data_IF_819893302311
#
_entry.id   IF_819893302311
#
_cell.length_a   1.000
_cell.length_b   1.000
_cell.length_c   1.000
_cell.angle_alpha   90.00
_cell.angle_beta   90.00
_cell.angle_gamma   90.00
#
_symmetry.space_group_name_H-M   'P 1'
#
loop_
_entity.id
_entity.type
_entity.pdbx_description
1 polymer ?
#
# COMPACT_ATOMS: atom_id res chain seq x y z
N UNK A 1 -12.66 64.41 -12.48
CA UNK A 1 -12.01 62.72 -11.87
C UNK A 1 -13.31 61.81 -11.92
N UNK A 2 -13.02 60.78 -10.78
CA UNK A 2 -13.81 59.65 -10.83
C UNK A 2 -14.95 59.33 -11.24
N UNK A 3 -15.12 58.41 -11.78
CA UNK A 3 -16.84 57.69 -12.15
C UNK A 3 -17.31 56.50 -11.00
N UNK A 4 -17.73 56.35 -10.56
CA UNK A 4 -18.99 55.38 -10.11
C UNK A 4 -20.60 55.48 -10.06
N UNK A 5 -21.36 54.48 -10.91
CA UNK A 5 -22.63 54.26 -10.81
C UNK A 5 -22.73 52.47 -10.82
N UNK A 6 -23.58 52.10 -10.73
CA UNK A 6 -24.08 51.05 -9.67
C UNK A 6 -24.18 49.77 -10.84
N UNK A 7 -24.29 48.57 -10.84
CA UNK A 7 -24.75 47.44 -11.61
C UNK A 7 -25.66 46.54 -10.82
N UNK A 8 -26.94 46.15 -11.29
CA UNK A 8 -27.91 45.46 -10.83
C UNK A 8 -27.81 44.43 -11.85
N UNK A 9 -28.58 42.84 -11.67
CA UNK A 9 -28.88 42.32 -12.61
C UNK A 9 -27.86 41.57 -13.55
N UNK A 10 -28.63 40.37 -14.15
CA UNK A 10 -28.27 39.53 -15.47
C UNK A 10 -26.73 38.89 -15.59
N UNK A 11 -26.93 37.50 -14.52
CA UNK A 11 -26.06 36.64 -15.27
C UNK A 11 -27.03 35.56 -15.72
N UNK A 12 -27.27 34.99 -16.78
CA UNK A 12 -28.15 34.36 -17.12
C UNK A 12 -27.49 32.77 -17.12
N UNK A 13 -28.62 31.91 -16.44
CA UNK A 13 -28.12 29.91 -16.63
C UNK A 13 -27.89 29.81 -18.01
N UNK A 14 -26.80 28.88 -18.33
CA UNK A 14 -26.76 28.04 -19.35
C UNK A 14 -27.56 26.87 -19.08
N UNK A 15 -28.58 26.11 -19.76
CA UNK A 15 -28.69 24.49 -19.69
C UNK A 15 -27.41 23.60 -19.55
N UNK A 16 -27.52 23.15 -18.27
CA UNK A 16 -26.68 22.47 -18.18
C UNK A 16 -26.83 20.54 -19.10
N UNK A 17 -26.52 20.42 -19.94
CA UNK A 17 -25.63 18.80 -20.44
C UNK A 17 -25.46 17.86 -19.32
N UNK A 18 -25.60 16.86 -19.52
CA UNK A 18 -25.05 15.55 -18.47
C UNK A 18 -23.71 14.97 -18.95
N UNK A 19 -22.68 15.69 -18.60
CA UNK A 19 -21.40 15.42 -19.01
C UNK A 19 -20.61 16.03 -18.76
N UNK A 20 -18.98 15.45 -17.87
CA UNK A 20 -18.29 16.82 -17.50
C UNK A 20 -18.39 18.00 -16.91
N UNK A 21 -18.39 18.42 -15.27
CA UNK A 21 -17.14 18.79 -15.38
C UNK A 21 -17.05 18.50 -13.44
N UNK A 22 -15.72 17.76 -13.08
CA UNK A 22 -14.71 17.57 -11.81
C UNK A 22 -13.89 19.14 -11.85
N UNK A 23 -13.54 19.41 -13.08
CA UNK A 23 -12.26 20.44 -13.27
C UNK A 23 -13.24 21.86 -12.67
N UNK A 24 -14.52 22.06 -12.41
CA UNK A 24 -14.99 23.47 -12.30
C UNK A 24 -15.26 23.96 -11.05
N UNK A 25 -14.88 23.46 -9.85
CA UNK A 25 -14.81 23.42 -8.51
C UNK A 25 -14.13 23.96 -8.20
N UNK A 26 -13.10 24.55 -8.65
CA UNK A 26 -11.59 25.39 -7.75
C UNK A 26 -11.43 26.61 -8.75
N UNK A 27 -12.16 27.66 -8.12
CA UNK A 27 -12.28 29.37 -8.55
C UNK A 27 -11.05 29.58 -8.48
N UNK A 28 -10.36 30.50 -9.54
CA UNK A 28 -9.05 30.68 -10.13
C UNK A 28 -8.19 31.30 -8.70
N UNK A 29 -8.67 31.90 -7.35
CA UNK A 29 -8.10 32.19 -5.97
C UNK A 29 -6.94 30.99 -5.08
N UNK A 30 -7.87 29.79 -5.71
CA UNK A 30 -7.34 28.63 -4.98
C UNK A 30 -5.70 27.85 -5.23
N UNK A 31 -5.49 28.36 -6.30
CA UNK A 31 -4.17 27.94 -6.82
C UNK A 31 -2.55 28.32 -6.04
N UNK A 32 -2.81 29.84 -5.94
CA UNK A 32 -1.57 30.16 -5.08
C UNK A 32 -1.42 29.85 -3.65
N UNK A 33 -2.76 29.33 -3.36
CA UNK A 33 -2.74 28.25 -1.48
C UNK A 33 -2.68 26.87 -1.57
N UNK A 34 -2.84 26.60 -2.95
CA UNK A 34 -2.79 24.75 -2.91
C UNK A 34 -1.11 25.05 -3.68
N UNK A 35 -0.45 25.90 -4.64
CA UNK A 35 0.89 25.96 -4.62
C UNK A 35 1.42 25.94 -3.27
N UNK A 36 1.64 26.73 -2.05
CA UNK A 36 1.67 27.07 -1.08
C UNK A 36 1.74 25.70 -0.13
N UNK A 37 0.63 25.09 -0.20
CA UNK A 37 0.50 23.57 0.57
C UNK A 37 1.80 22.97 -0.46
N UNK A 38 1.76 22.88 -1.68
CA UNK A 38 2.50 22.07 -2.53
C UNK A 38 3.82 21.77 -2.08
N UNK A 39 4.67 23.31 -1.72
CA UNK A 39 5.52 23.17 -1.82
C UNK A 39 6.22 23.24 0.16
N UNK A 40 5.13 23.76 0.78
CA UNK A 40 5.80 23.61 2.47
C UNK A 40 5.25 22.28 3.12
N UNK A 41 6.14 21.34 3.37
CA UNK A 41 5.84 20.23 3.69
C UNK A 41 5.19 19.80 5.22
N UNK A 42 5.63 21.26 5.96
CA UNK A 42 4.69 21.14 7.71
C UNK A 42 3.43 21.23 7.34
N UNK A 43 2.45 21.32 6.05
CA UNK A 43 1.08 21.04 5.97
C UNK A 43 1.17 19.70 6.27
N UNK A 44 1.44 18.84 5.50
CA UNK A 44 1.07 17.41 5.75
C UNK A 44 0.99 16.83 7.59
N UNK A 45 1.60 17.04 8.66
CA UNK A 45 1.26 17.09 10.08
C UNK A 45 0.60 18.05 10.47
N UNK A 46 0.48 19.43 10.05
CA UNK A 46 -1.02 20.16 10.41
C UNK A 46 -2.25 19.35 9.95
N UNK A 47 -2.46 19.12 8.59
CA UNK A 47 -3.52 18.63 7.82
C UNK A 47 -3.91 17.66 8.74
N UNK A 48 -2.70 16.28 8.91
CA UNK A 48 -3.05 15.27 9.71
C UNK A 48 -3.65 14.74 10.93
N UNK A 49 -2.79 15.97 11.53
CA UNK A 49 -3.25 16.27 13.28
C UNK A 49 -4.78 17.14 13.50
N UNK A 50 -5.50 18.18 11.86
CA UNK A 50 -6.49 18.42 12.32
C UNK A 50 -7.57 17.12 11.59
N UNK A 51 -7.34 16.04 11.54
CA UNK A 51 -8.14 14.99 11.14
C UNK A 51 -8.52 14.54 12.22
N UNK A 52 -7.68 14.32 13.25
CA UNK A 52 -7.83 14.11 15.14
C UNK A 52 -8.80 14.81 15.65
N UNK A 53 -9.62 15.99 15.25
CA UNK A 53 -10.59 16.05 15.69
C UNK A 53 -11.66 15.80 15.82
N UNK A 54 -12.45 16.23 16.74
CA UNK A 54 -14.04 15.50 17.01
C UNK A 54 -15.34 16.13 16.25
N UNK A 55 -14.83 16.91 15.77
CA UNK A 55 -15.92 18.01 14.85
C UNK A 55 -15.55 17.88 13.13
N UNK A 56 -16.68 17.32 12.60
CA UNK A 56 -17.00 16.92 11.34
C UNK A 56 -17.00 18.18 10.58
N UNK A 57 -16.79 19.20 10.60
CA UNK A 57 -17.17 20.09 9.78
C UNK A 57 -15.58 20.04 9.22
N UNK A 58 -14.58 20.66 10.40
CA UNK A 58 -13.58 20.71 10.18
C UNK A 58 -12.71 19.42 9.43
N UNK A 59 -12.86 18.44 9.72
CA UNK A 59 -12.88 17.20 8.44
C UNK A 59 -13.50 17.29 7.67
N UNK A 60 -14.35 17.73 7.44
CA UNK A 60 -15.19 17.67 5.70
C UNK A 60 -14.49 18.75 4.85
N UNK A 61 -13.53 20.08 5.77
CA UNK A 61 -12.46 21.04 4.86
C UNK A 61 -11.36 20.52 4.44
N UNK A 62 -11.48 20.01 5.51
CA UNK A 62 -9.40 19.06 5.41
C UNK A 62 -9.77 17.89 4.47
N UNK A 63 -10.55 17.13 4.31
CA UNK A 63 -11.30 15.76 2.73
C UNK A 63 -11.57 16.74 1.19
N UNK A 64 -11.96 18.16 1.68
CA UNK A 64 -12.48 19.33 0.24
C UNK A 64 -11.00 19.84 -0.39
N UNK A 65 -10.43 19.97 0.73
CA UNK A 65 -8.58 20.73 0.48
C UNK A 65 -7.69 19.52 0.03
N UNK A 66 -8.35 18.38 0.26
CA UNK A 66 -6.97 17.10 0.06
C UNK A 66 -7.36 16.69 -0.73
N UNK A 67 -8.94 16.53 -1.91
CA UNK A 67 -9.58 16.44 -3.13
C UNK A 67 -9.14 17.49 -4.07
N UNK A 68 -8.99 18.79 -3.62
CA UNK A 68 -7.99 19.74 -4.33
C UNK A 68 -6.84 19.76 -4.36
N UNK A 69 -6.28 19.51 -3.70
CA UNK A 69 -4.77 18.87 -3.77
C UNK A 69 -4.66 17.72 -4.48
N UNK A 70 -5.13 16.26 -4.67
CA UNK A 70 -5.06 15.40 -5.67
C UNK A 70 -5.75 16.17 -7.15
N UNK A 71 -6.32 16.81 -7.24
CA UNK A 71 -6.93 16.88 -8.57
C UNK A 71 -6.07 18.22 -9.64
N UNK A 72 -5.33 19.03 -8.41
CA UNK A 72 -4.33 20.09 -8.91
C UNK A 72 -3.43 19.69 -9.77
N UNK A 73 -2.50 18.78 -9.32
CA UNK A 73 -0.90 18.19 -9.83
C UNK A 73 -0.41 16.89 -9.13
N UNK A 74 0.33 16.02 -9.55
CA UNK A 74 1.10 15.04 -8.78
C UNK A 74 1.58 15.29 -7.71
N UNK A 75 2.72 16.44 -7.57
CA UNK A 75 2.78 16.79 -6.16
C UNK A 75 1.79 16.81 -5.30
N UNK A 76 0.57 17.78 -5.37
CA UNK A 76 -0.52 17.70 -4.77
C UNK A 76 -1.12 16.72 -4.14
N UNK A 77 -1.31 15.57 -5.11
CA UNK A 77 -1.88 14.08 -5.25
C UNK A 77 -0.83 13.70 -3.62
N UNK A 78 0.76 13.77 -4.16
CA UNK A 78 1.44 13.11 -3.08
C UNK A 78 1.36 13.66 -2.01
N UNK A 79 1.19 14.91 -1.84
CA UNK A 79 0.71 15.34 -0.61
C UNK A 79 -0.10 15.23 0.40
N UNK A 80 -1.34 14.79 -0.53
CA UNK A 80 -2.83 14.02 -0.06
C UNK A 80 -2.17 12.65 0.14
N UNK A 81 -1.75 12.16 -0.57
CA UNK A 81 -1.02 10.48 0.63
C UNK A 81 -0.49 10.67 1.70
N UNK A 82 0.98 11.71 1.33
CA UNK A 82 1.89 11.38 2.57
C UNK A 82 0.58 12.21 4.06
N UNK A 83 -0.62 13.26 3.70
CA UNK A 83 -1.19 13.42 5.01
C UNK A 83 -1.79 12.57 5.49
N UNK A 84 -2.61 11.51 4.99
CA UNK A 84 -3.26 10.41 5.41
C UNK A 84 -1.76 8.98 5.86
N UNK A 85 -1.15 8.63 5.04
CA UNK A 85 0.14 8.15 5.75
C UNK A 85 0.65 8.79 7.07
N UNK A 86 0.55 10.22 6.82
CA UNK A 86 0.94 10.74 8.52
C UNK A 86 -0.28 10.52 9.34
N UNK A 87 -1.13 10.57 9.46
CA UNK A 87 -2.76 10.67 10.10
C UNK A 87 -2.67 8.97 10.40
N UNK A 88 -2.42 8.34 9.64
CA UNK A 88 -2.17 6.25 10.14
C UNK A 88 -1.38 6.28 11.14
N UNK A 89 0.22 6.81 10.69
CA UNK A 89 1.35 6.92 11.68
C UNK A 89 0.70 7.37 13.04
N UNK A 90 -0.04 8.37 13.25
CA UNK A 90 -0.35 9.02 14.40
C UNK A 90 -1.18 8.56 15.13
N UNK A 91 -1.80 7.11 14.48
CA UNK A 91 -3.50 6.74 15.15
C UNK A 91 -2.59 5.49 15.52
N UNK A 92 -1.78 4.74 14.98
CA UNK A 92 -0.94 2.93 14.75
C UNK A 92 -2.25 2.57 14.23
N UNK A 93 -2.37 3.02 12.98
CA UNK A 93 -3.33 2.04 12.17
C UNK A 93 -2.65 1.67 11.27
N UNK A 94 -3.27 0.18 10.31
CA UNK A 94 -2.94 -0.61 9.78
C UNK A 94 -2.55 0.01 7.95
N UNK A 95 -3.99 0.55 7.73
CA UNK A 95 -4.23 1.22 6.30
C UNK A 95 -4.19 2.93 6.02
N UNK A 96 -3.95 4.05 5.28
CA UNK A 96 -3.74 4.82 5.33
C UNK A 96 -5.03 5.50 4.96
N UNK A 97 -6.03 4.42 4.35
CA UNK A 97 -7.31 4.84 3.75
C UNK A 97 -8.28 4.72 4.97
N UNK A 98 -8.36 4.29 5.81
CA UNK A 98 -9.01 3.33 7.03
C UNK A 98 -9.91 4.50 7.98
N UNK A 99 -8.64 6.39 8.09
CA UNK A 99 -9.57 7.22 8.48
C UNK A 99 -10.55 7.16 7.84
N UNK A 100 -10.78 7.36 5.71
CA UNK A 100 -11.95 7.92 5.45
C UNK A 100 -13.11 6.85 5.50
N UNK A 101 -12.88 5.44 5.42
CA UNK A 101 -14.01 4.51 5.80
C UNK A 101 -14.91 4.88 7.09
N UNK A 102 -13.72 4.78 8.02
CA UNK A 102 -14.16 5.06 9.42
C UNK A 102 -15.47 6.45 9.49
N UNK A 103 -14.93 7.36 8.88
CA UNK A 103 -15.58 8.17 8.80
C UNK A 103 -16.85 8.39 7.99
N UNK A 104 -17.06 7.62 6.65
CA UNK A 104 -17.98 7.63 6.04
C UNK A 104 -19.22 6.59 6.55
N UNK A 105 -18.17 5.58 7.43
CA UNK A 105 -19.38 4.62 8.12
C UNK A 105 -20.10 5.57 9.45
N UNK A 106 -19.66 6.75 10.26
CA UNK A 106 -20.19 7.11 11.17
C UNK A 106 -20.81 8.09 10.59
N UNK A 107 -20.53 9.39 9.18
CA UNK A 107 -21.26 10.22 8.43
C UNK A 107 -23.22 10.19 8.75
N UNK A 108 -23.71 11.53 9.48
CA UNK A 108 -24.84 11.22 9.41
C UNK A 108 -25.45 11.94 8.84
N UNK A 109 -24.44 13.54 8.51
CA UNK A 109 -24.82 14.62 7.66
C UNK A 109 -23.81 14.21 6.29
N UNK A 110 -25.02 14.49 5.14
CA UNK A 110 -25.50 14.33 4.26
C UNK A 110 -24.20 15.08 3.47
N UNK A 111 -23.78 16.39 3.45
CA UNK A 111 -22.76 16.63 2.70
C UNK A 111 -21.31 16.75 3.34
N UNK A 112 -21.23 16.16 4.20
CA UNK A 112 -19.71 15.24 4.72
C UNK A 112 -19.54 13.68 4.10
N UNK A 113 -20.74 13.05 3.57
CA UNK A 113 -21.15 11.92 2.77
C UNK A 113 -20.49 12.36 2.18
N UNK A 114 -21.04 13.09 0.85
CA UNK A 114 -20.44 13.59 0.13
C UNK A 114 -19.51 13.68 -0.44
N UNK A 115 -18.70 14.69 0.67
CA UNK A 115 -17.41 15.13 0.61
C UNK A 115 -16.46 14.27 0.24
N UNK A 116 -16.55 13.34 1.55
CA UNK A 116 -15.94 11.70 2.13
C UNK A 116 -15.71 10.88 0.56
N UNK A 117 -17.06 10.44 -0.32
CA UNK A 117 -17.36 10.01 -1.78
C UNK A 117 -16.72 10.69 -2.82
N UNK A 118 -17.00 11.98 -2.92
CA UNK A 118 -16.17 12.91 -3.71
C UNK A 118 -14.22 12.94 -3.55
N UNK A 119 -13.84 12.95 -2.29
CA UNK A 119 -12.31 12.58 -2.08
C UNK A 119 -11.99 11.04 -2.20
N UNK A 120 -12.79 10.13 -1.86
CA UNK A 120 -12.37 8.90 -2.63
C UNK A 120 -12.61 8.35 -4.29
N UNK A 121 -13.21 9.13 -4.42
CA UNK A 121 -13.52 9.37 -6.46
C UNK A 121 -12.12 10.09 -6.75
N UNK A 122 -11.52 11.52 -6.01
CA UNK A 122 -10.83 12.11 -6.46
C UNK A 122 -9.74 11.69 -6.19
N UNK A 123 -8.97 10.90 -4.89
CA UNK A 123 -8.04 9.88 -5.22
C UNK A 123 -7.28 8.66 -5.95
N UNK A 124 -9.20 8.30 -6.74
CA UNK A 124 -8.69 7.32 -7.49
C UNK A 124 -8.72 7.43 -9.06
N UNK A 125 -9.13 8.46 -9.53
CA UNK A 125 -9.16 9.40 -10.79
C UNK A 125 -7.72 9.94 -10.81
N UNK A 126 -7.27 10.74 -10.13
CA UNK A 126 -5.84 11.39 -9.76
C UNK A 126 -5.01 10.29 -9.75
N UNK A 127 -5.15 8.92 -9.96
CA UNK A 127 -3.57 8.04 -9.75
C UNK A 127 -3.10 8.00 -11.46
N UNK A 128 -1.96 8.16 -10.90
CA UNK A 128 -1.42 8.33 -12.41
C UNK A 128 -1.66 7.77 -13.72
N UNK A 129 -1.59 6.10 -13.54
CA UNK A 129 -2.02 5.83 -14.84
C UNK A 129 -3.39 4.44 -14.12
N UNK A 130 -3.67 3.44 -15.36
CA UNK A 130 -4.47 2.35 -14.77
C UNK A 130 -4.31 1.67 -13.67
N UNK A 131 -3.17 0.76 -13.55
CA UNK A 131 -2.75 0.39 -12.25
C UNK A 131 -2.26 1.00 -11.17
N UNK A 132 -2.13 2.38 -11.11
CA UNK A 132 -2.26 2.98 -9.89
C UNK A 132 -3.84 3.26 -9.58
N UNK A 133 -4.85 3.56 -10.77
CA UNK A 133 -6.39 3.88 -10.13
C UNK A 133 -6.83 2.39 -9.52
N UNK A 134 -5.79 1.10 -10.47
CA UNK A 134 -6.56 0.06 -9.89
C UNK A 134 -6.05 -0.77 -8.25
N UNK A 135 -4.37 -0.28 -8.34
CA UNK A 135 -4.09 -0.38 -6.78
C UNK A 135 -4.75 0.60 -5.35
N UNK A 136 -5.14 1.84 -5.85
CA UNK A 136 -6.29 2.41 -4.63
C UNK A 136 -7.20 2.18 -4.74
N UNK A 137 -7.99 2.12 -5.64
CA UNK A 137 -9.47 1.31 -5.59
C UNK A 137 -9.11 -0.18 -4.89
N UNK A 138 -8.37 -0.84 -5.01
CA UNK A 138 -8.66 -2.65 -4.11
C UNK A 138 -8.15 -2.05 -2.79
N UNK A 139 -7.04 -0.89 -2.38
CA UNK A 139 -7.00 -0.91 -1.09
C UNK A 139 -8.83 -0.23 -0.82
N UNK A 140 -9.06 0.60 -0.65
CA UNK A 140 -10.53 1.01 -0.69
C UNK A 140 -11.39 -0.31 -0.21
N UNK A 141 -11.41 -1.57 -1.59
CA UNK A 141 -12.17 -2.59 -1.83
C UNK A 141 -12.04 -3.27 -0.34
N UNK A 142 -10.36 -2.99 -0.07
CA UNK A 142 -10.12 -4.53 0.85
C UNK A 142 -10.11 -3.77 2.12
N UNK A 143 -10.28 -2.57 2.70
CA UNK A 143 -10.71 -1.83 3.71
C UNK A 143 -12.75 -1.70 3.53
N UNK A 144 -13.26 -2.71 2.44
CA UNK A 144 -15.00 -3.05 2.21
C UNK A 144 -15.51 -1.60 2.23
N UNK A 145 -15.15 -0.80 1.66
CA UNK A 145 -16.07 0.40 0.75
C UNK A 145 -17.28 -0.26 0.31
N UNK A 146 -16.81 -1.26 -0.82
CA UNK A 146 -18.55 -1.62 -1.69
C UNK A 146 -19.51 -2.24 -0.98
N UNK A 147 -19.62 -2.62 0.56
CA UNK A 147 -20.60 -2.52 1.34
C UNK A 147 -21.29 -1.77 1.92
N UNK A 148 -20.25 -0.75 1.67
CA UNK A 148 -20.83 0.99 2.43
C UNK A 148 -21.04 1.69 1.44
N UNK A 149 -21.12 1.83 0.02
CA UNK A 149 -21.64 2.35 -1.37
C UNK A 149 -23.03 1.80 -1.64
N UNK A 150 -23.44 0.36 -1.53
CA UNK A 150 -24.26 -0.16 -1.70
C UNK A 150 -25.40 0.22 -0.27
N UNK A 151 -24.77 0.27 0.87
CA UNK A 151 -25.69 0.65 1.91
C UNK A 151 -26.08 2.21 1.85
N UNK A 152 -25.87 3.42 1.51
CA UNK A 152 -25.74 4.57 1.12
C UNK A 152 -26.93 4.84 -0.62
N UNK A 153 -26.60 3.69 -1.31
CA UNK A 153 -27.37 3.90 -2.33
C UNK A 153 -28.62 3.01 -1.86
N UNK A 154 -29.11 2.47 -0.91
CA UNK A 154 -30.09 1.85 -0.37
C UNK A 154 -31.30 3.08 0.31
N UNK A 155 -30.51 4.04 1.19
CA UNK A 155 -30.72 5.50 1.98
C UNK A 155 -30.89 6.77 1.38
N UNK A 156 -30.04 6.84 0.45
CA UNK A 156 -29.87 7.78 -0.47
C UNK A 156 -30.84 8.18 -1.58
N UNK A 157 -31.57 7.31 -1.90
CA UNK A 157 -32.58 7.22 -2.94
C UNK A 157 -33.15 8.81 -3.25
N UNK A 158 -32.79 9.73 -2.31
CA UNK A 158 -33.51 11.06 -2.55
C UNK A 158 -32.31 11.96 -2.52
N UNK A 159 -31.14 11.91 -2.81
CA UNK A 159 -30.15 12.55 -2.26
C UNK A 159 -29.10 12.51 -3.65
N UNK A 160 -29.51 13.41 -4.65
CA UNK A 160 -28.66 13.55 -5.99
C UNK A 160 -27.32 13.44 -5.80
N UNK A 161 -26.84 14.30 -4.90
CA UNK A 161 -25.20 14.52 -4.76
C UNK A 161 -24.64 13.15 -4.68
N UNK A 162 -25.27 12.35 -3.84
CA UNK A 162 -24.70 10.92 -3.30
C UNK A 162 -24.73 10.10 -4.36
N UNK A 163 -25.53 9.57 -5.11
CA UNK A 163 -26.32 9.11 -6.14
C UNK A 163 -25.09 9.53 -7.57
N UNK A 164 -24.59 11.05 -7.61
CA UNK A 164 -24.02 11.31 -8.78
C UNK A 164 -22.43 10.59 -8.21
N UNK A 165 -21.85 10.57 -7.41
CA UNK A 165 -20.96 10.40 -6.70
C UNK A 165 -20.47 8.87 -6.60
N UNK A 166 -21.61 7.67 -6.52
CA UNK A 166 -21.56 6.71 -6.27
C UNK A 166 -21.73 6.43 -7.69
N UNK A 167 -22.20 6.88 -9.00
CA UNK A 167 -22.40 6.37 -10.44
C UNK A 167 -21.14 7.22 -11.10
N UNK A 168 -20.33 7.69 -10.65
CA UNK A 168 -18.76 8.40 -10.97
C UNK A 168 -18.01 6.72 -10.65
N UNK A 169 -18.05 6.81 -9.46
CA UNK A 169 -17.19 5.54 -8.63
C UNK A 169 -17.65 4.22 -9.50
N UNK A 170 -18.92 3.91 -9.79
CA UNK A 170 -18.54 2.71 -10.77
C UNK A 170 -18.50 2.67 -12.10
N UNK A 171 -19.06 4.10 -12.98
CA UNK A 171 -18.49 4.36 -14.19
C UNK A 171 -17.15 3.87 -14.47
N UNK A 172 -15.65 4.80 -13.38
CA UNK A 172 -14.66 5.23 -13.37
C UNK A 172 -14.01 4.02 -12.95
N UNK A 173 -14.86 2.96 -12.51
CA UNK A 173 -14.88 1.02 -12.20
C UNK A 173 -14.77 0.63 -13.32
N UNK A 174 -15.58 0.58 -14.28
CA UNK A 174 -15.96 -0.33 -15.89
C UNK A 174 -15.24 0.42 -16.68
N UNK A 175 -14.74 1.85 -16.26
CA UNK A 175 -14.08 2.46 -17.64
C UNK A 175 -12.65 1.73 -17.78
N UNK A 176 -11.64 1.45 -16.32
CA UNK A 176 -11.26 0.51 -15.66
C UNK A 176 -10.51 -0.22 -16.02
N UNK A 177 -12.12 -1.44 -15.98
CA UNK A 177 -12.26 -3.19 -16.10
C UNK A 177 -12.09 -2.95 -18.02
N UNK A 178 -12.60 -2.36 -18.29
CA UNK A 178 -12.83 -2.01 -20.30
C UNK A 178 -11.49 -1.79 -20.45
N UNK A 179 -10.85 -1.11 -19.98
CA UNK A 179 -9.15 -0.73 -20.51
C UNK A 179 -8.06 -2.11 -19.89
N UNK A 180 -8.03 -2.67 -18.92
CA UNK A 180 -7.93 -3.68 -18.59
C UNK A 180 -8.13 -5.14 -19.79
N UNK A 181 -9.27 -5.32 -19.82
CA UNK A 181 -9.64 -6.25 -21.12
C UNK A 181 -9.20 -6.06 -22.08
N UNK A 182 -8.81 -5.03 -22.88
CA UNK A 182 -7.98 -4.77 -24.01
C UNK A 182 -6.41 -5.02 -24.36
N UNK A 183 -6.35 -5.98 -22.81
CA UNK A 183 -5.06 -6.89 -23.13
C UNK A 183 -5.03 -8.12 -24.37
N UNK A 184 -3.93 -8.98 -24.30
CA UNK A 184 -4.29 -9.51 -25.71
C UNK A 184 -4.71 -10.93 -26.03
N UNK A 185 -5.47 -10.75 -24.30
CA UNK A 185 -5.78 -12.35 -24.30
C UNK A 185 -7.90 -12.23 -23.53
N UNK A 186 -7.81 -10.88 -23.23
CA UNK A 186 -9.44 -10.78 -22.26
C UNK A 186 -9.51 -11.00 -21.04
N UNK A 187 -8.35 -11.18 -20.34
CA UNK A 187 -7.99 -11.13 -18.83
C UNK A 187 -8.45 -9.78 -18.30
N UNK A 188 -9.21 -10.13 -17.21
CA UNK A 188 -9.10 -8.89 -16.62
C UNK A 188 -7.88 -8.96 -15.33
N UNK A 189 -7.15 -8.08 -15.79
CA UNK A 189 -5.65 -7.97 -14.91
C UNK A 189 -5.85 -7.70 -13.21
N UNK A 190 -7.27 -7.02 -12.79
CA UNK A 190 -7.48 -6.54 -12.22
C UNK A 190 -8.37 -7.56 -10.99
N UNK A 191 -8.69 -8.94 -11.66
CA UNK A 191 -9.40 -9.85 -10.70
C UNK A 191 -8.22 -10.92 -10.46
N UNK A 192 -7.88 -10.84 -9.54
CA UNK A 192 -7.34 -12.10 -8.71
C UNK A 192 -7.55 -13.83 -9.57
N UNK A 193 -8.73 -13.88 -9.29
CA UNK A 193 -9.74 -14.72 -9.98
C UNK A 193 -9.20 -15.18 -11.17
N UNK A 194 -9.68 -14.36 -12.34
CA UNK A 194 -8.74 -14.05 -13.77
C UNK A 194 -7.28 -14.68 -13.66
N UNK A 195 -6.72 -13.66 -13.21
CA UNK A 195 -5.44 -14.07 -13.57
C UNK A 195 -4.85 -15.05 -12.45
N UNK A 196 -4.81 -15.76 -11.44
CA UNK A 196 -5.00 -16.85 -11.07
C UNK A 196 -5.37 -18.45 -12.05
N UNK A 197 -6.56 -17.77 -12.86
CA UNK A 197 -6.81 -19.11 -13.93
C UNK A 197 -6.06 -19.17 -15.21
N UNK A 198 -5.78 -17.57 -15.22
CA UNK A 198 -4.80 -17.29 -16.44
C UNK A 198 -3.30 -18.00 -16.09
N UNK A 199 -2.90 -17.70 -15.46
CA UNK A 199 -1.40 -18.62 -14.69
C UNK A 199 -1.78 -19.77 -14.83
N UNK A 200 -2.69 -19.93 -14.34
CA UNK A 200 -2.96 -21.85 -14.07
C UNK A 200 -3.41 -22.43 -15.39
N UNK A 201 -4.20 -21.99 -16.17
CA UNK A 201 -3.99 -22.36 -17.64
C UNK A 201 -2.69 -22.17 -18.24
N UNK A 202 -1.55 -21.55 -17.86
CA UNK A 202 -0.09 -21.15 -18.47
C UNK A 202 0.66 -22.38 -18.09
N UNK A 203 0.17 -22.77 -16.72
CA UNK A 203 1.77 -23.71 -16.32
C UNK A 203 0.64 -25.25 -16.28
N UNK A 204 -0.35 -25.64 -16.40
CA UNK A 204 -1.42 -26.71 -16.13
C UNK A 204 -0.58 -28.14 -17.66
N UNK A 205 -0.29 -29.02 -16.81
CA UNK A 205 0.09 -30.18 -18.08
C UNK A 205 1.24 -29.93 -18.40
N UNK A 206 2.18 -29.05 -17.60
CA UNK A 206 3.67 -28.64 -17.95
C UNK A 206 4.02 -28.82 -15.99
N UNK A 207 5.75 -29.04 -16.16
CA UNK A 207 6.39 -29.29 -15.25
C UNK A 207 6.58 -27.77 -14.33
N UNK A 208 6.18 -26.56 -15.07
CA UNK A 208 5.86 -25.56 -14.11
C UNK A 208 4.57 -25.67 -12.95
N UNK A 209 3.53 -26.49 -12.88
CA UNK A 209 2.48 -26.56 -12.34
C UNK A 209 3.07 -26.52 -10.46
N UNK A 210 4.11 -27.59 -10.94
CA UNK A 210 4.40 -28.27 -9.69
C UNK A 210 4.77 -26.86 -8.71
N UNK A 211 6.26 -26.11 -9.39
CA UNK A 211 6.87 -24.97 -8.56
C UNK A 211 5.50 -23.35 -8.39
N UNK A 212 4.49 -23.51 -9.10
CA UNK A 212 3.63 -22.39 -9.80
C UNK A 212 2.38 -23.09 -7.78
N UNK A 213 2.50 -23.99 -7.93
CA UNK A 213 1.75 -24.67 -6.43
C UNK A 213 2.14 -24.88 -5.55
N UNK A 214 3.67 -24.68 -5.43
CA UNK A 214 4.45 -24.66 -4.33
C UNK A 214 4.53 -23.29 -3.82
N UNK A 215 4.35 -22.17 -4.68
CA UNK A 215 4.33 -21.01 -4.48
C UNK A 215 3.36 -20.69 -3.64
N UNK A 216 1.80 -20.91 -3.88
CA UNK A 216 0.60 -20.62 -3.21
C UNK A 216 0.70 -21.50 -2.61
N UNK A 217 1.59 -22.70 -1.95
CA UNK A 217 1.19 -23.19 -0.72
C UNK A 217 2.39 -22.24 0.57
N UNK A 218 3.33 -21.64 0.10
CA UNK A 218 4.17 -20.83 0.59
C UNK A 218 2.82 -19.32 0.83
N UNK A 219 2.51 -18.55 0.12
CA UNK A 219 1.45 -17.63 0.28
C UNK A 219 0.61 -17.70 0.74
N UNK A 220 -0.32 -18.69 1.09
CA UNK A 220 -1.32 -19.52 1.74
C UNK A 220 -0.97 -19.55 3.55
N UNK A 221 0.65 -19.60 3.90
CA UNK A 221 1.30 -19.96 5.36
C UNK A 221 1.32 -18.62 5.69
N UNK A 222 1.46 -17.74 5.47
CA UNK A 222 1.37 -16.21 5.80
C UNK A 222 0.27 -15.77 6.75
N UNK A 223 -0.35 -15.58 7.83
CA UNK A 223 -1.05 -15.45 9.00
C UNK A 223 -1.35 -13.72 8.79
N UNK A 224 -2.72 -13.52 8.20
CA UNK A 224 -2.26 -12.22 8.21
C UNK A 224 -2.28 -10.67 9.50
N UNK A 225 -2.57 -11.75 10.97
CA UNK A 225 -2.34 -11.25 11.89
C UNK A 225 -1.58 -10.50 12.35
N UNK A 226 -0.20 -11.12 12.09
CA UNK A 226 1.45 -11.14 12.48
C UNK A 226 1.69 -9.98 11.98
N UNK A 227 1.96 -8.98 12.44
CA UNK A 227 2.90 -7.24 11.98
C UNK A 227 3.81 -7.90 10.99
N UNK A 228 4.11 -9.18 10.67
CA UNK A 228 5.44 -9.59 10.10
C UNK A 228 4.87 -9.75 8.61
N UNK A 229 3.63 -10.06 8.70
CA UNK A 229 2.45 -10.40 7.14
C UNK A 229 2.43 -9.16 6.14
N UNK A 230 2.64 -8.51 6.43
CA UNK A 230 2.90 -6.90 5.37
C UNK A 230 4.18 -6.98 5.08
N UNK A 231 5.34 -7.20 5.78
CA UNK A 231 6.61 -7.03 5.63
C UNK A 231 7.08 -7.97 4.68
N UNK A 232 6.76 -9.59 4.63
CA UNK A 232 6.63 -10.57 3.79
C UNK A 232 5.75 -10.52 2.77
N UNK A 233 4.79 -9.68 2.53
CA UNK A 233 4.26 -9.23 1.12
C UNK A 233 4.67 -8.45 0.04
N UNK A 234 5.16 -7.40 0.97
CA UNK A 234 5.83 -6.16 0.34
C UNK A 234 7.30 -6.94 -0.13
N UNK A 235 8.01 -7.96 0.65
CA UNK A 235 9.18 -8.88 -0.30
C UNK A 235 8.85 -9.43 -0.63
N UNK A 236 7.67 -10.52 -0.75
CA UNK A 236 7.25 -11.33 -1.98
C UNK A 236 6.85 -10.24 -3.70
N UNK A 237 6.34 -9.51 -3.47
CA UNK A 237 6.11 -8.51 -4.57
C UNK A 237 6.78 -8.47 -4.88
N UNK A 238 7.97 -7.34 -4.38
CA UNK A 238 9.56 -6.93 -5.25
C UNK A 238 10.34 -8.10 -5.58
N UNK A 239 10.68 -9.75 -4.74
CA UNK A 239 11.08 -10.90 -5.44
C UNK A 239 10.61 -11.12 -6.92
N UNK A 240 9.03 -11.28 -6.70
CA UNK A 240 8.65 -12.06 -8.16
C UNK A 240 8.70 -10.75 -8.92
N UNK A 241 8.24 -9.47 -8.99
CA UNK A 241 9.08 -9.24 -9.44
C UNK A 241 10.26 -8.66 -10.30
N UNK A 242 11.38 -8.61 -9.76
CA UNK A 242 12.60 -9.08 -10.14
C UNK A 242 12.97 -10.37 -10.67
N UNK A 243 12.47 -11.21 -10.05
CA UNK A 243 12.52 -12.60 -10.57
C UNK A 243 12.09 -12.85 -12.10
N UNK A 244 10.72 -12.29 -12.88
CA UNK A 244 10.28 -11.68 -13.37
C UNK A 244 11.18 -11.00 -14.70
N UNK A 245 12.65 -10.54 -14.23
CA UNK A 245 13.63 -9.18 -14.97
C UNK A 245 14.63 -10.80 -15.13
N UNK A 246 14.82 -11.46 -15.09
CA UNK A 246 16.06 -13.00 -15.19
C UNK A 246 16.38 -12.58 -16.41
N UNK A 247 17.38 -12.37 -16.80
CA UNK A 247 18.21 -12.44 -18.16
C UNK A 247 18.60 -13.92 -17.92
N UNK A 248 19.71 -14.36 -16.87
CA UNK A 248 20.44 -15.22 -16.89
C UNK A 248 20.98 -15.91 -15.61
N UNK A 249 21.21 -17.22 -15.48
CA UNK A 249 21.27 -17.89 -14.06
C UNK A 249 22.33 -17.59 -13.06
N UNK A 250 22.99 -16.70 -13.44
CA UNK A 250 23.71 -15.75 -12.53
C UNK A 250 22.85 -14.80 -11.62
N UNK A 251 21.99 -13.89 -12.41
CA UNK A 251 20.95 -13.05 -11.68
C UNK A 251 20.06 -13.39 -10.97
N UNK A 252 19.77 -15.00 -10.73
CA UNK A 252 18.46 -15.51 -9.75
C UNK A 252 19.76 -16.05 -8.43
N UNK A 253 20.91 -16.53 -8.94
CA UNK A 253 21.87 -16.43 -7.60
C UNK A 253 21.56 -15.41 -7.22
N UNK A 254 21.95 -14.32 -7.84
CA UNK A 254 21.97 -13.07 -7.18
C UNK A 254 21.28 -12.26 -6.13
N UNK A 255 19.95 -12.81 -6.69
CA UNK A 255 18.73 -12.48 -5.97
C UNK A 255 18.86 -13.13 -5.23
N UNK A 256 18.77 -14.86 -4.92
CA UNK A 256 18.72 -15.50 -3.64
C UNK A 256 19.98 -15.51 -2.88
N UNK A 257 21.05 -14.77 -2.85
CA UNK A 257 21.93 -14.71 -2.00
C UNK A 257 21.22 -14.00 -0.73
N UNK A 258 21.71 -14.67 0.50
CA UNK A 258 21.22 -14.14 1.94
C UNK A 258 22.88 -12.99 2.29
N UNK A 259 22.83 -12.23 2.81
CA UNK A 259 24.20 -11.16 3.35
C UNK A 259 25.10 -11.91 3.59
N UNK A 260 24.57 -13.02 4.13
CA UNK A 260 25.25 -13.70 5.45
C UNK A 260 26.42 -14.43 5.21
N UNK A 261 26.84 -14.81 3.50
CA UNK A 261 28.09 -14.92 3.24
C UNK A 261 29.27 -14.24 2.65
N UNK A 262 29.48 -12.81 2.74
CA UNK A 262 30.70 -12.29 2.79
C UNK A 262 31.64 -12.40 3.41
N UNK A 263 32.33 -13.29 2.64
CA UNK A 263 34.15 -13.77 2.84
C UNK A 263 34.58 -12.26 2.77
N UNK A 264 34.72 -11.60 4.08
CA UNK A 264 35.62 -10.38 3.45
C UNK A 264 37.06 -10.65 3.25
N UNK A 265 37.13 -10.65 1.77
CA UNK A 265 38.72 -10.69 1.13
C UNK A 265 39.64 -9.69 0.79
N UNK A 266 39.96 -9.19 2.07
CA UNK A 266 40.39 -7.95 2.09
C UNK A 266 42.26 -8.30 1.38
N UNK A 267 42.09 -7.01 0.19
CA UNK A 267 43.04 -7.17 -0.46
C UNK A 267 44.14 -6.58 -0.41
N UNK A 268 44.44 -5.95 1.07
CA UNK A 268 45.69 -5.82 1.49
C UNK A 268 46.56 -6.43 2.40
N UNK A 269 46.33 -7.90 2.47
CA UNK A 269 47.42 -8.43 3.56
C UNK A 269 47.99 -9.10 2.57
N UNK A 270 48.95 -8.48 2.30
CA UNK A 270 50.33 -9.17 1.76
C UNK A 270 51.74 -9.42 3.00
N UNK A 271 51.66 -11.02 3.15
CA UNK A 271 52.14 -11.33 4.12
C UNK A 271 52.99 -13.17 3.67
N UNK A 272 53.97 -13.26 3.08
CA UNK A 272 54.30 -14.97 2.46
C UNK A 272 54.42 -15.37 3.85
N UNK A 273 53.91 -17.15 4.02
CA UNK A 273 54.45 -17.80 5.00
C UNK A 273 53.97 -19.12 4.11
N UNK A 274 54.60 -19.93 3.80
CA UNK A 274 54.48 -21.15 2.90
C UNK A 274 53.85 -22.23 4.13
N UNK A 275 52.96 -23.33 4.01
CA UNK A 275 53.09 -24.62 4.33
C UNK A 275 53.33 -25.21 5.30
N UNK A 276 53.28 -25.77 6.34
CA UNK A 276 53.40 -26.99 6.01
C UNK A 276 51.65 -28.00 6.78
N UNK A 277 51.98 -29.13 6.35
CA UNK A 277 50.76 -29.87 6.51
C UNK A 277 51.32 -31.21 7.97
N UNK A 278 50.57 -30.82 8.64
CA UNK A 278 50.31 -32.45 9.56
C UNK A 278 50.88 -32.86 10.83
N UNK A 279 50.25 -32.76 11.92
CA UNK A 279 50.17 -33.52 13.31
C UNK A 279 51.32 -33.28 13.96
N UNK A 280 50.58 -33.90 15.54
CA UNK A 280 51.31 -34.71 16.72
C UNK A 280 51.85 -33.96 17.53
N UNK A 281 51.63 -34.67 18.93
CA UNK A 281 52.30 -34.43 19.98
C UNK A 281 52.42 -33.52 20.68
N UNK A 282 51.41 -33.19 22.04
CA UNK A 282 51.36 -33.15 23.20
C UNK A 282 52.03 -32.48 24.05
N UNK A 283 51.92 -32.42 25.51
CA UNK A 283 52.63 -31.78 26.77
C UNK A 283 53.02 -30.66 26.84
N UNK A 284 52.47 -29.52 27.52
CA UNK A 284 53.48 -28.56 28.30
C UNK A 284 52.66 -28.34 29.67
N UNK A 285 52.73 -29.26 30.52
CA UNK A 285 52.49 -28.60 32.04
C UNK A 285 54.17 -27.62 32.35
N UNK A 286 53.70 -26.66 33.62
CA UNK A 286 53.31 -26.52 34.29
C UNK A 286 53.47 -25.06 34.93
N UNK A 287 53.20 -24.31 35.90
CA UNK A 287 51.80 -24.26 37.11
C UNK A 287 51.54 -23.31 37.53
N UNK A 288 51.00 -22.44 38.47
CA UNK A 288 50.63 -22.40 39.67
C UNK A 288 49.48 -21.26 39.75
N UNK A 289 48.20 -21.77 40.89
CA UNK A 289 48.05 -22.77 41.75
C UNK A 289 46.52 -21.93 41.75
N UNK A 290 45.60 -22.38 42.94
CA UNK A 290 45.68 -22.95 44.07
C UNK A 290 43.76 -23.28 44.78
N UNK A 291 43.95 -24.97 45.31
CA UNK A 291 42.79 -25.14 46.44
C UNK A 291 41.27 -25.14 45.84
N UNK A 292 40.24 -25.87 45.51
CA UNK A 292 41.00 -27.17 46.65
C UNK A 292 39.17 -27.63 46.96
N UNK A 293 37.98 -28.45 45.88
CA UNK A 293 37.20 -29.32 46.11
C UNK A 293 36.66 -30.53 45.21
N UNK A 294 36.81 -31.87 45.96
CA UNK A 294 35.94 -32.80 44.73
C UNK A 294 34.71 -33.21 44.90
N UNK A 295 33.96 -33.40 43.96
CA UNK A 295 32.65 -33.79 44.52
C UNK A 295 32.30 -34.89 42.78
N UNK A 296 31.20 -35.71 42.94
CA UNK A 296 31.12 -36.97 42.08
C UNK A 296 30.09 -36.73 41.14
N UNK A 297 30.42 -37.01 39.63
CA UNK A 297 29.46 -36.80 38.52
C UNK A 297 28.23 -37.65 39.18
N UNK A 298 27.06 -36.73 38.04
CA UNK A 298 25.63 -37.52 37.82
C UNK A 298 25.69 -37.64 36.11
N UNK A 299 24.78 -38.84 35.94
CA UNK A 299 24.76 -38.75 34.57
C UNK A 299 24.31 -38.14 33.87
N UNK A 300 24.10 -38.21 32.52
CA UNK A 300 23.31 -37.30 31.83
C UNK A 300 21.83 -37.77 31.33
N UNK A 301 20.61 -37.44 31.59
CA UNK A 301 19.34 -37.37 31.04
C UNK A 301 19.00 -37.40 29.54
N UNK A 302 18.51 -38.76 29.01
CA UNK A 302 17.86 -38.82 27.50
C UNK A 302 16.48 -38.25 27.56
N UNK A 303 16.48 -37.70 26.56
CA UNK A 303 14.80 -36.80 25.56
C UNK A 303 13.79 -38.30 26.01
N UNK A 304 12.88 -38.02 25.91
CA UNK A 304 11.63 -38.73 26.51
C UNK A 304 10.77 -38.71 24.45
N UNK A 305 10.09 -40.16 24.10
CA UNK A 305 10.28 -40.75 22.92
C UNK A 305 8.63 -40.12 22.61
N UNK A 306 8.61 -39.82 21.46
CA UNK A 306 6.99 -39.38 20.66
C UNK A 306 5.97 -40.04 20.74
N UNK A 307 4.86 -39.85 20.69
CA UNK A 307 3.62 -40.39 21.07
C UNK A 307 2.99 -41.25 19.98
N UNK A 308 2.30 -42.79 19.90
CA UNK A 308 1.92 -43.04 19.06
C UNK A 308 0.54 -42.51 18.10
N UNK A 309 0.48 -43.14 16.96
CA UNK A 309 -0.28 -42.52 16.06
C UNK A 309 -2.23 -43.09 16.20
N UNK A 310 -2.74 -42.13 15.61
CA UNK A 310 -3.75 -41.66 15.90
C UNK A 310 -4.11 -41.01 14.20
#
# INVERSE_FOLDING_TARGET
EENTQPFSNSIGLPSIEPGADISCIVKMDSRIGLDYIVENREYISKLGTALDTSNAVVKKQVFELLSALCAYNADGYARAIETLEFYKNLKNERYRFKIVINELEKASNVEYQVALLAFINCVIISASNLQDRIRVRNEFIGLKVLPLLNNLRKVAQSVGDIIVQLDVFDEQRECDEAQSLQGPSGINLNSHLDVFYAILRQVADTPQEVPFLSILQHLLRIDPKEAISDVIWDTTEKLVHRATLLESHEDSVRILRSPSVQKFSCPHCRGEATSPSRKNAASLSTSASSQLHNGPLSPIASPPPPPPPL
#
